data_IF_242610329374
#
_entry.id   IF_242610329374
#
_cell.length_a   1.000
_cell.length_b   1.000
_cell.length_c   1.000
_cell.angle_alpha   90.00
_cell.angle_beta   90.00
_cell.angle_gamma   90.00
#
_symmetry.space_group_name_H-M   'P 1'
#
loop_
_entity.id
_entity.type
_entity.pdbx_description
1 polymer ?
#
# COMPACT_ATOMS: atom_id res chain seq x y z
N UNK A 1 -14.67 0.97 -9.97
CA UNK A 1 -13.21 1.36 -10.19
C UNK A 1 -13.84 3.23 -9.60
N UNK A 2 -13.01 4.08 -9.56
CA UNK A 2 -13.64 5.52 -9.30
C UNK A 2 -12.86 6.31 -10.31
N UNK A 3 -13.15 6.83 -11.23
CA UNK A 3 -12.41 7.89 -12.22
C UNK A 3 -12.47 9.24 -11.91
N UNK A 4 -11.30 9.49 -11.64
CA UNK A 4 -11.49 11.00 -11.14
C UNK A 4 -11.02 11.69 -12.67
N UNK A 5 -11.93 12.75 -12.63
CA UNK A 5 -12.05 13.67 -14.21
C UNK A 5 -11.55 15.08 -13.43
N UNK A 6 -10.80 15.91 -14.01
CA UNK A 6 -10.58 16.98 -13.67
C UNK A 6 -11.69 17.69 -15.32
N UNK A 7 -12.81 17.75 -14.72
CA UNK A 7 -14.05 18.70 -15.56
C UNK A 7 -14.10 20.00 -15.78
N UNK A 8 -13.23 20.84 -15.03
CA UNK A 8 -12.52 22.23 -15.36
C UNK A 8 -11.63 22.08 -16.44
N UNK A 9 -10.59 21.54 -17.15
CA UNK A 9 -10.11 20.76 -17.88
C UNK A 9 -10.68 20.24 -19.15
N UNK A 10 -11.54 19.37 -18.56
CA UNK A 10 -12.03 18.91 -20.11
C UNK A 10 -12.91 19.89 -20.37
N UNK A 11 -13.61 20.79 -19.64
CA UNK A 11 -14.15 21.96 -20.66
C UNK A 11 -13.15 22.93 -21.22
N UNK A 12 -12.25 23.34 -20.62
CA UNK A 12 -11.65 23.97 -21.36
C UNK A 12 -10.49 23.43 -22.61
N UNK A 13 -10.40 22.13 -22.62
CA UNK A 13 -10.20 21.61 -23.64
C UNK A 13 -11.41 21.28 -24.56
N UNK A 14 -12.32 21.77 -24.70
CA UNK A 14 -13.52 21.55 -25.35
C UNK A 14 -14.24 20.04 -25.25
N UNK A 15 -13.76 19.24 -24.20
CA UNK A 15 -13.74 17.64 -24.53
C UNK A 15 -15.19 17.38 -23.56
N UNK A 16 -15.98 18.39 -23.17
CA UNK A 16 -17.10 18.28 -22.60
C UNK A 16 -17.78 19.17 -22.83
N UNK A 17 -19.19 19.52 -22.92
CA UNK A 17 -20.27 20.96 -23.03
C UNK A 17 -20.44 21.40 -21.86
N UNK A 18 -20.54 23.39 -21.64
CA UNK A 18 -21.17 23.54 -20.53
C UNK A 18 -22.37 22.72 -19.84
N UNK A 19 -23.10 22.14 -20.51
CA UNK A 19 -24.24 21.46 -19.96
C UNK A 19 -23.64 20.25 -18.96
N UNK A 20 -23.27 19.63 -19.77
CA UNK A 20 -22.68 18.35 -18.85
C UNK A 20 -21.62 18.70 -17.87
N UNK A 21 -21.18 19.64 -18.40
CA UNK A 21 -20.31 20.21 -16.77
C UNK A 21 -21.03 20.69 -15.89
N UNK A 22 -22.08 21.49 -16.31
CA UNK A 22 -23.01 21.72 -14.64
C UNK A 22 -23.86 20.23 -14.26
N UNK A 23 -24.32 19.28 -14.76
CA UNK A 23 -24.68 18.24 -14.88
C UNK A 23 -23.81 17.30 -13.86
N UNK A 24 -22.36 17.39 -14.40
CA UNK A 24 -21.15 16.71 -14.07
C UNK A 24 -20.84 17.19 -12.41
N UNK A 25 -21.06 18.48 -12.44
CA UNK A 25 -20.63 19.38 -10.95
C UNK A 25 -21.68 19.24 -10.64
N UNK A 26 -23.58 19.21 -10.83
CA UNK A 26 -23.82 18.77 -9.94
C UNK A 26 -24.17 17.54 -8.81
N UNK A 27 -23.59 16.52 -9.78
CA UNK A 27 -23.56 15.10 -9.35
C UNK A 27 -22.28 14.81 -8.01
N UNK A 28 -21.27 15.88 -8.52
CA UNK A 28 -19.91 15.77 -7.79
C UNK A 28 -20.70 16.85 -6.51
N UNK A 29 -21.12 17.98 -6.41
CA UNK A 29 -21.91 18.90 -5.15
C UNK A 29 -22.45 17.66 -4.24
N UNK A 30 -23.52 16.86 -4.99
CA UNK A 30 -24.31 15.77 -3.96
C UNK A 30 -22.80 15.20 -2.81
N UNK A 31 -22.35 14.61 -3.56
CA UNK A 31 -20.73 14.25 -2.67
C UNK A 31 -20.28 15.00 -1.49
N UNK A 32 -19.98 16.20 -2.25
CA UNK A 32 -19.72 16.92 -1.50
C UNK A 32 -19.82 17.48 -0.07
N UNK A 33 -21.19 18.13 -0.31
CA UNK A 33 -21.66 18.37 1.25
C UNK A 33 -22.01 17.29 1.73
N UNK A 34 -21.87 15.96 2.18
CA UNK A 34 -21.14 15.38 2.95
C UNK A 34 -20.06 15.27 3.47
N UNK A 35 -18.83 16.22 2.87
CA UNK A 35 -17.65 15.85 3.56
C UNK A 35 -17.69 16.84 5.22
N UNK A 36 -17.98 17.75 4.81
CA UNK A 36 -18.07 18.30 6.30
C UNK A 36 -18.65 17.87 7.55
N UNK A 37 -19.56 17.35 7.25
CA UNK A 37 -20.68 16.52 8.22
C UNK A 37 -19.75 14.87 8.72
N UNK A 38 -19.20 14.46 7.24
CA UNK A 38 -18.29 13.15 7.54
C UNK A 38 -17.06 13.44 8.46
N UNK A 39 -16.27 14.57 8.48
CA UNK A 39 -15.38 15.34 9.17
C UNK A 39 -16.01 15.24 10.56
N UNK A 40 -16.82 16.08 10.92
CA UNK A 40 -17.37 16.27 12.16
C UNK A 40 -17.54 15.12 13.03
N UNK A 41 -18.37 13.97 12.37
CA UNK A 41 -18.55 12.65 12.57
C UNK A 41 -17.28 12.13 13.19
N UNK A 42 -16.42 11.96 12.08
CA UNK A 42 -14.93 11.76 12.00
C UNK A 42 -14.28 12.32 13.39
N UNK A 43 -14.47 13.40 13.57
CA UNK A 43 -13.53 14.31 15.24
C UNK A 43 -14.30 13.68 16.27
N UNK A 44 -15.66 13.52 16.04
CA UNK A 44 -16.85 13.06 17.50
C UNK A 44 -16.48 11.46 17.46
N UNK A 45 -16.26 10.62 16.60
CA UNK A 45 -15.86 9.33 16.89
C UNK A 45 -14.36 9.66 17.83
N UNK A 46 -13.40 10.05 17.13
CA UNK A 46 -11.81 9.88 17.94
C UNK A 46 -11.95 10.52 18.73
N UNK A 47 -12.85 11.91 19.43
CA UNK A 47 -12.44 12.45 20.69
C UNK A 47 -13.48 11.70 22.05
N UNK A 48 -14.54 11.01 21.54
CA UNK A 48 -15.28 9.99 22.23
C UNK A 48 -14.57 8.86 22.31
N UNK A 49 -13.57 8.56 21.54
CA UNK A 49 -12.89 7.34 22.10
C UNK A 49 -11.76 7.32 22.93
N UNK A 50 -11.23 8.14 22.12
CA UNK A 50 -9.98 9.17 22.64
C UNK A 50 -9.99 9.20 24.46
N UNK A 51 -11.14 10.01 24.63
CA UNK A 51 -11.73 10.53 25.99
C UNK A 51 -11.50 9.65 26.81
N UNK A 52 -12.63 8.16 26.29
CA UNK A 52 -13.05 7.00 27.27
C UNK A 52 -11.64 6.38 27.49
N UNK A 53 -10.53 6.29 26.61
CA UNK A 53 -9.28 5.98 27.24
C UNK A 53 -8.79 6.68 27.94
N UNK A 54 -8.75 8.18 27.49
CA UNK A 54 -7.88 8.79 29.13
C UNK A 54 -8.67 8.49 30.39
N UNK A 55 -9.59 8.05 30.21
CA UNK A 55 -10.76 7.91 31.64
C UNK A 55 -9.76 6.64 32.37
N UNK A 56 -9.33 5.55 31.85
CA UNK A 56 -8.96 4.50 31.80
C UNK A 56 -7.58 4.02 30.83
N UNK A 57 -7.03 4.73 31.37
CA UNK A 57 -5.67 4.28 30.68
C UNK A 57 -5.10 2.60 30.49
N UNK A 58 -5.90 1.69 30.05
CA UNK A 58 -5.22 0.47 29.92
C UNK A 58 -5.31 -0.60 29.11
N UNK A 59 -4.29 -1.08 28.07
CA UNK A 59 -4.74 -1.95 27.25
C UNK A 59 -6.00 -2.79 27.22
N UNK A 60 -6.03 -3.75 27.92
CA UNK A 60 -7.88 -4.22 28.28
C UNK A 60 -8.77 -3.27 27.80
N UNK A 61 -8.50 -1.81 28.35
CA UNK A 61 -9.89 -0.81 28.11
C UNK A 61 -9.86 -0.92 26.63
N UNK A 62 -8.75 -0.63 25.60
CA UNK A 62 -8.58 -0.07 24.66
C UNK A 62 -9.04 -1.29 23.67
N UNK A 63 -8.72 -2.74 24.28
CA UNK A 63 -9.25 -3.84 23.81
C UNK A 63 -11.05 -3.82 23.64
N UNK A 64 -11.50 -3.99 25.12
CA UNK A 64 -12.82 -3.88 24.76
C UNK A 64 -13.57 -2.61 24.25
N UNK A 65 -13.34 -1.67 24.17
CA UNK A 65 -13.38 -0.11 23.83
C UNK A 65 -13.12 -0.33 22.22
N UNK A 66 -12.40 -1.03 21.53
CA UNK A 66 -11.99 -1.19 20.20
C UNK A 66 -12.91 -2.84 19.71
N UNK A 67 -13.03 -3.30 20.43
CA UNK A 67 -14.26 -4.33 19.99
C UNK A 67 -15.57 -3.97 20.06
N UNK A 68 -16.20 -3.08 20.99
CA UNK A 68 -17.48 -2.88 21.30
C UNK A 68 -17.84 -1.62 19.81
N UNK A 69 -17.12 -0.85 19.40
CA UNK A 69 -17.11 0.16 18.57
C UNK A 69 -16.86 -0.39 17.06
N UNK A 70 -16.18 -1.38 17.03
CA UNK A 70 -16.10 -2.08 15.62
C UNK A 70 -17.45 -3.34 16.06
N UNK A 71 -18.08 -3.34 16.35
CA UNK A 71 -19.40 -4.55 16.53
C UNK A 71 -20.35 -3.81 16.49
N UNK A 72 -20.66 -2.13 16.40
CA UNK A 72 -21.67 -1.03 16.13
C UNK A 72 -21.21 -0.89 14.68
N UNK A 73 -20.33 -0.77 14.44
CA UNK A 73 -19.79 -0.66 12.90
C UNK A 73 -20.59 -1.17 11.91
N UNK A 74 -20.18 -2.86 12.39
CA UNK A 74 -20.52 -3.76 11.93
C UNK A 74 -22.15 -3.62 11.93
N UNK A 75 -22.55 -3.92 12.81
CA UNK A 75 -24.10 -3.88 13.23
C UNK A 75 -24.70 -2.92 12.26
N UNK A 76 -24.21 -1.59 12.52
CA UNK A 76 -24.63 -0.25 11.59
C UNK A 76 -24.21 -0.37 9.78
N UNK A 77 -23.42 -0.92 9.26
CA UNK A 77 -22.65 -1.16 8.23
C UNK A 77 -23.93 -1.99 7.61
N UNK A 78 -24.56 -3.52 8.68
CA UNK A 78 -25.34 -4.19 7.77
C UNK A 78 -26.56 -4.39 8.00
N UNK A 79 -27.29 -3.67 8.91
CA UNK A 79 -28.71 -3.49 8.88
C UNK A 79 -29.17 -1.78 8.72
N UNK A 80 -28.15 -0.82 8.61
CA UNK A 80 -28.77 0.66 8.10
C UNK A 80 -27.66 0.79 7.63
N UNK A 81 -26.87 0.50 6.31
CA UNK A 81 -26.36 0.99 5.41
C UNK A 81 -26.28 2.05 4.76
N UNK A 82 -27.98 2.39 4.38
CA UNK A 82 -28.30 3.91 3.48
C UNK A 82 -28.06 5.08 4.11
N UNK A 83 -28.58 5.18 5.86
CA UNK A 83 -28.33 6.55 6.49
C UNK A 83 -27.25 6.54 7.57
N UNK A 84 -26.65 5.65 7.65
CA UNK A 84 -25.84 5.32 9.07
C UNK A 84 -24.45 4.51 8.27
N UNK A 85 -24.21 3.93 7.00
CA UNK A 85 -23.52 3.37 6.38
C UNK A 85 -21.75 3.82 6.61
N UNK A 86 -21.73 5.28 6.61
CA UNK A 86 -20.43 6.09 6.91
C UNK A 86 -20.11 6.02 8.37
N UNK A 87 -20.75 6.09 9.61
CA UNK A 87 -20.47 6.20 10.19
C UNK A 87 -20.10 4.96 11.21
N UNK A 88 -20.77 4.04 10.81
CA UNK A 88 -20.25 2.50 10.85
C UNK A 88 -19.01 2.37 10.05
N UNK A 89 -18.75 2.54 8.98
CA UNK A 89 -17.26 2.38 8.13
C UNK A 89 -16.19 2.76 9.42
N UNK A 90 -16.49 4.02 9.81
CA UNK A 90 -15.82 4.89 10.66
C UNK A 90 -15.71 4.44 11.92
N UNK A 91 -16.88 3.98 12.79
CA UNK A 91 -16.61 2.94 13.86
C UNK A 91 -15.81 1.82 13.95
N UNK A 92 -16.05 1.16 12.65
CA UNK A 92 -15.34 -0.03 12.67
C UNK A 92 -14.09 0.27 11.94
N UNK A 93 -13.54 1.22 11.41
CA UNK A 93 -11.52 1.49 11.41
C UNK A 93 -11.14 1.92 12.42
N UNK A 94 -12.28 2.92 13.59
CA UNK A 94 -11.76 3.67 14.51
C UNK A 94 -11.44 2.31 15.82
N UNK A 95 -12.20 1.47 15.60
CA UNK A 95 -12.61 0.56 16.90
C UNK A 95 -11.23 -0.58 16.57
N UNK A 96 -11.48 -0.80 14.95
CA UNK A 96 -10.00 -2.04 14.76
C UNK A 96 -9.01 -0.96 15.24
N UNK A 97 -8.46 -0.17 15.01
CA UNK A 97 -6.94 0.33 15.41
C UNK A 97 -6.78 0.86 16.57
N UNK A 98 -7.91 0.90 17.21
CA UNK A 98 -7.69 1.17 19.02
C UNK A 98 -7.64 -0.32 19.54
N UNK A 99 -8.23 -1.64 19.18
CA UNK A 99 -8.24 -2.82 19.83
C UNK A 99 -6.70 -3.13 19.60
N UNK A 100 -6.70 -2.86 18.26
CA UNK A 100 -4.86 -2.98 17.78
C UNK A 100 -4.27 -2.51 18.58
N UNK A 101 -4.07 -1.56 19.38
CA UNK A 101 -2.94 -0.58 20.24
C UNK A 101 -3.42 -1.51 21.42
N UNK A 102 -4.34 -1.96 22.20
CA UNK A 102 -4.45 -2.43 22.98
C UNK A 102 -3.90 -3.97 23.44
N UNK A 103 -4.35 -4.88 21.81
CA UNK A 103 -3.60 -5.81 21.79
C UNK A 103 -1.94 -5.79 21.72
N UNK A 104 -1.54 -4.64 21.55
CA UNK A 104 0.48 -4.37 21.58
C UNK A 104 0.55 -4.61 22.62
N UNK A 105 -0.32 -3.42 23.33
CA UNK A 105 -0.30 -3.35 24.83
C UNK A 105 -0.14 -4.36 26.06
N UNK A 106 -1.00 -5.49 25.73
CA UNK A 106 -1.62 -6.52 26.87
C UNK A 106 -0.19 -7.54 26.24
N UNK A 107 0.02 -7.49 24.79
CA UNK A 107 0.92 -8.69 24.76
C UNK A 107 2.56 -7.99 25.05
N UNK A 108 2.45 -6.94 25.31
CA UNK A 108 4.23 -6.67 25.18
C UNK A 108 4.60 -6.56 23.80
N UNK A 109 4.10 -6.18 22.52
CA UNK A 109 5.08 -6.14 21.13
C UNK A 109 5.32 -7.99 21.07
N UNK A 110 4.39 -8.68 21.37
CA UNK A 110 5.32 -9.95 20.99
C UNK A 110 4.56 -9.87 19.21
N UNK A 111 5.10 -11.21 19.08
CA UNK A 111 5.40 -11.43 17.68
C UNK A 111 3.80 -11.89 17.46
N UNK A 112 2.97 -13.25 18.50
CA UNK A 112 1.80 -13.31 18.70
C UNK A 112 0.79 -12.53 18.83
N UNK A 113 1.12 -11.12 19.48
CA UNK A 113 -0.02 -10.08 19.49
C UNK A 113 -0.23 -9.05 17.95
N UNK A 114 0.53 -9.19 17.60
CA UNK A 114 0.78 -8.62 15.87
C UNK A 114 -0.08 -9.72 15.41
N UNK A 115 0.15 -11.03 15.56
CA UNK A 115 -0.44 -11.60 14.54
C UNK A 115 -1.87 -11.48 14.85
N UNK A 116 -2.72 -11.30 15.72
CA UNK A 116 -3.71 -11.43 16.26
C UNK A 116 -4.45 -10.22 16.24
N UNK A 117 -3.54 -8.94 15.60
CA UNK A 117 -3.54 -7.54 15.04
C UNK A 117 -3.62 -7.53 13.87
N UNK A 118 -3.15 -8.70 12.76
CA UNK A 118 -3.17 -8.79 11.49
C UNK A 118 -4.47 -9.62 11.23
N UNK A 119 -4.76 -10.44 11.83
CA UNK A 119 -6.27 -11.33 12.12
C UNK A 119 -7.19 -10.20 12.06
N UNK A 120 -7.31 -9.28 13.11
CA UNK A 120 -8.09 -8.28 13.43
C UNK A 120 -8.32 -7.60 12.26
N UNK A 121 -7.19 -6.65 11.78
CA UNK A 121 -7.51 -6.28 10.62
C UNK A 121 -8.12 -6.21 9.10
N UNK A 122 -7.45 -7.69 9.18
CA UNK A 122 -7.79 -8.28 7.59
C UNK A 122 -9.46 -8.60 7.73
N UNK A 123 -10.03 -9.06 9.23
CA UNK A 123 -11.41 -9.10 9.19
C UNK A 123 -11.66 -7.91 9.01
N UNK A 124 -11.99 -6.94 9.90
CA UNK A 124 -12.21 -5.53 9.58
C UNK A 124 -12.04 -5.09 8.21
N UNK A 125 -11.10 -5.41 7.37
CA UNK A 125 -10.66 -5.00 6.27
C UNK A 125 -12.22 -5.40 4.90
N UNK A 126 -12.20 -6.63 5.53
CA UNK A 126 -13.31 -7.53 4.58
C UNK A 126 -14.62 -6.69 4.70
N UNK A 127 -15.01 -6.72 6.68
CA UNK A 127 -16.31 -5.80 7.03
C UNK A 127 -16.23 -4.59 6.06
N UNK A 128 -15.37 -3.86 6.56
CA UNK A 128 -15.61 -2.47 5.81
C UNK A 128 -15.32 -2.00 4.36
N UNK A 129 -14.88 -3.15 3.70
CA UNK A 129 -14.41 -2.72 2.60
C UNK A 129 -13.49 -1.86 2.40
N UNK A 130 -12.37 -1.77 3.37
CA UNK A 130 -11.40 -0.53 3.78
C UNK A 130 -10.01 -1.08 3.34
N UNK A 131 -9.45 -0.22 2.25
CA UNK A 131 -8.53 -0.53 1.60
C UNK A 131 -7.29 -0.21 2.26
N UNK A 132 -7.54 0.71 3.95
CA UNK A 132 -6.65 1.32 4.27
C UNK A 132 -6.36 -0.23 5.83
N UNK A 133 -7.25 -0.77 6.03
CA UNK A 133 -7.22 -1.71 7.47
C UNK A 133 -6.36 -2.94 6.51
N UNK A 134 -6.90 -3.04 5.50
CA UNK A 134 -6.29 -4.15 4.23
C UNK A 134 -4.75 -3.76 4.17
N UNK A 135 -4.15 -2.44 3.96
CA UNK A 135 -2.71 -2.42 3.95
C UNK A 135 -1.60 -2.04 5.59
N UNK A 136 -2.63 -2.10 6.66
CA UNK A 136 -2.57 -1.83 7.59
C UNK A 136 -2.58 -3.34 8.71
N UNK A 137 -3.17 -4.72 7.75
CA UNK A 137 -2.97 -5.89 8.28
C UNK A 137 -1.30 -6.46 7.57
N UNK A 138 -1.12 -6.07 6.62
CA UNK A 138 0.22 -6.32 5.99
C UNK A 138 0.98 -5.38 6.70
N UNK A 139 1.05 -4.08 7.09
CA UNK A 139 1.65 -3.56 8.59
C UNK A 139 2.44 -4.79 9.29
N UNK A 140 1.34 -4.75 10.04
CA UNK A 140 1.07 -6.02 11.05
C UNK A 140 2.03 -7.17 10.96
N UNK A 141 1.68 -7.84 9.91
CA UNK A 141 1.91 -8.98 9.64
C UNK A 141 3.57 -8.81 9.70
N UNK A 142 3.97 -7.53 9.06
CA UNK A 142 5.41 -7.56 9.17
C UNK A 142 6.26 -7.07 10.53
N UNK A 143 5.58 -6.92 11.74
CA UNK A 143 6.04 -6.13 12.77
C UNK A 143 5.72 -7.61 13.53
N UNK A 144 4.94 -8.66 12.60
CA UNK A 144 5.73 -10.48 13.48
C UNK A 144 6.86 -10.88 13.12
N UNK A 145 7.25 -10.72 11.64
CA UNK A 145 8.37 -11.67 10.97
C UNK A 145 9.89 -10.72 11.97
N UNK A 146 9.68 -9.45 12.67
CA UNK A 146 10.49 -9.39 13.53
C UNK A 146 10.97 -7.88 13.49
N UNK A 147 9.97 -7.13 12.60
CA UNK A 147 11.01 -5.10 12.47
C UNK A 147 10.22 -5.07 13.67
N UNK A 148 11.11 -4.25 14.37
CA UNK A 148 11.31 -3.18 15.33
C UNK A 148 11.94 -2.21 15.24
N UNK A 149 11.47 -1.04 14.96
CA UNK A 149 11.28 0.35 15.68
C UNK A 149 11.40 0.51 17.06
N UNK A 150 11.72 0.71 17.87
CA UNK A 150 11.64 1.07 19.37
C UNK A 150 12.12 1.76 19.96
N UNK A 151 11.80 2.80 21.17
CA UNK A 151 12.48 3.65 21.75
C UNK A 151 12.61 2.41 23.17
N UNK A 152 13.90 2.87 23.18
CA UNK A 152 14.01 1.91 24.80
C UNK A 152 14.61 3.19 25.40
N UNK A 153 14.76 3.16 26.84
CA UNK A 153 15.14 3.77 27.95
C UNK A 153 15.60 5.11 27.46
N UNK A 154 15.92 6.33 28.61
CA UNK A 154 16.65 7.86 28.49
C UNK A 154 18.04 7.64 27.66
N UNK A 155 18.93 6.25 27.69
CA UNK A 155 20.33 6.07 27.61
C UNK A 155 20.55 6.17 25.82
N UNK A 156 19.41 5.10 24.70
CA UNK A 156 19.21 4.70 24.03
C UNK A 156 17.73 5.39 22.87
N UNK A 157 18.17 6.72 22.20
CA UNK A 157 16.73 6.94 22.10
C UNK A 157 15.84 6.53 20.51
N UNK A 158 16.62 5.88 20.00
CA UNK A 158 16.12 5.03 19.06
C UNK A 158 16.40 3.66 18.27
N UNK A 159 16.49 2.41 18.57
CA UNK A 159 16.88 1.73 17.97
C UNK A 159 16.25 0.82 17.45
N UNK A 160 16.49 0.07 16.33
CA UNK A 160 16.02 -0.63 14.80
C UNK A 160 16.72 -1.78 14.79
N UNK A 161 16.58 -2.88 15.47
CA UNK A 161 16.69 -4.17 14.76
C UNK A 161 16.47 -4.20 13.50
N UNK A 162 17.07 -5.04 12.58
CA UNK A 162 16.65 -5.05 11.60
C UNK A 162 16.78 -6.90 11.25
N UNK A 163 15.67 -7.86 12.06
CA UNK A 163 15.80 -9.01 11.63
C UNK A 163 15.77 -9.55 10.46
N UNK A 164 16.08 -10.44 9.63
CA UNK A 164 15.77 -11.48 8.63
C UNK A 164 14.93 -10.89 7.35
N UNK A 165 16.00 -9.88 6.62
CA UNK A 165 15.36 -9.50 4.97
C UNK A 165 14.87 -11.45 4.32
N UNK A 166 15.74 -11.97 4.58
CA UNK A 166 14.99 -13.30 3.51
C UNK A 166 13.96 -13.85 4.01
N UNK A 167 13.51 -13.95 5.32
CA UNK A 167 12.20 -14.35 5.66
C UNK A 167 11.52 -13.16 5.36
N UNK A 168 11.29 -12.33 5.49
CA UNK A 168 10.74 -11.21 5.26
C UNK A 168 10.28 -10.86 3.54
N UNK A 169 11.35 -11.07 2.96
CA UNK A 169 11.24 -11.20 1.60
C UNK A 169 10.69 -12.66 1.28
N UNK A 170 10.95 -13.14 1.40
CA UNK A 170 10.21 -14.60 1.35
C UNK A 170 8.51 -15.03 1.52
N UNK A 171 8.02 -14.40 2.30
CA UNK A 171 6.92 -13.89 3.06
C UNK A 171 5.81 -13.31 2.79
N UNK A 172 6.64 -11.58 2.26
CA UNK A 172 6.14 -10.86 1.62
C UNK A 172 5.54 -11.19 0.09
N UNK A 173 6.82 -11.76 -0.73
CA UNK A 173 6.81 -12.49 -2.07
C UNK A 173 5.30 -13.21 -2.16
N UNK A 174 5.69 -14.42 -1.25
CA UNK A 174 4.15 -15.17 -1.36
C UNK A 174 2.96 -14.68 -1.09
N UNK A 175 2.92 -13.46 -0.31
CA UNK A 175 1.72 -12.69 0.14
C UNK A 175 1.40 -11.99 -1.06
N UNK A 176 2.34 -11.40 -1.36
CA UNK A 176 1.77 -10.44 -2.72
C UNK A 176 1.63 -11.44 -4.06
N UNK A 177 1.96 -12.34 -4.59
CA UNK A 177 1.57 -13.26 -5.39
C UNK A 177 0.50 -13.85 -5.33
N UNK A 178 0.24 -14.67 -3.96
CA UNK A 178 -0.94 -14.82 -3.38
C UNK A 178 -2.10 -14.16 -3.27
N UNK A 179 -2.11 -12.56 -2.87
CA UNK A 179 -2.83 -11.73 -3.02
C UNK A 179 -3.19 -11.40 -4.58
N UNK A 180 -2.38 -11.05 -5.18
CA UNK A 180 -2.54 -10.86 -7.06
C UNK A 180 -3.73 -12.21 -7.29
N UNK A 181 -3.10 -13.52 -6.92
CA UNK A 181 -3.81 -14.45 -8.05
C UNK A 181 -5.69 -14.40 -7.12
N UNK A 182 -5.46 -14.63 -5.57
CA UNK A 182 -6.78 -14.18 -5.45
C UNK A 182 -7.67 -13.32 -5.55
N UNK A 183 -7.11 -11.99 -5.96
CA UNK A 183 -7.79 -10.98 -6.77
C UNK A 183 -8.35 -11.11 -8.13
N UNK A 184 -7.62 -12.38 -8.72
CA UNK A 184 -8.61 -12.70 -9.71
C UNK A 184 -9.80 -13.49 -9.79
N UNK A 185 -9.75 -14.46 -8.42
CA UNK A 185 -11.29 -14.73 -8.49
C UNK A 185 -11.89 -14.31 -7.81
N UNK A 186 -11.93 -12.39 -6.72
CA UNK A 186 -12.89 -12.30 -5.75
C UNK A 186 -13.79 -11.34 -7.04
N UNK A 187 -14.94 -11.06 -6.05
CA UNK A 187 -15.69 -9.86 -6.57
C UNK A 187 -15.32 -8.69 -6.51
N UNK A 188 -16.03 -7.85 -7.30
CA UNK A 188 -15.43 -6.68 -7.57
C UNK A 188 -14.61 -5.53 -6.06
N UNK A 189 -15.84 -5.78 -5.02
CA UNK A 189 -15.22 -4.84 -4.61
C UNK A 189 -13.89 -5.63 -2.97
N UNK A 190 -14.20 -7.00 -3.32
CA UNK A 190 -13.05 -7.56 -2.45
C UNK A 190 -11.68 -7.83 -2.64
N UNK A 191 -11.67 -7.95 -4.94
CA UNK A 191 -10.53 -7.77 -5.50
C UNK A 191 -9.33 -6.65 -4.96
N UNK A 192 -10.43 -5.17 -5.33
CA UNK A 192 -9.84 -3.80 -4.70
C UNK A 192 -8.84 -4.34 -3.66
N UNK A 193 -9.10 -5.09 -2.19
CA UNK A 193 -8.87 -5.04 -1.17
C UNK A 193 -7.61 -6.08 -1.52
N UNK A 194 -7.89 -6.99 -2.33
CA UNK A 194 -6.33 -8.43 -2.18
C UNK A 194 -5.96 -7.56 -2.96
N UNK A 195 -5.68 -6.12 -4.12
CA UNK A 195 -4.99 -6.03 -4.99
C UNK A 195 -4.16 -4.64 -3.85
N UNK A 196 -4.47 -4.59 -2.93
CA UNK A 196 -4.04 -3.04 -2.18
C UNK A 196 -3.09 -4.08 -1.42
N UNK A 197 -3.40 -5.12 -0.94
CA UNK A 197 -2.34 -6.17 0.08
C UNK A 197 -1.35 -6.77 -0.98
N UNK A 198 -1.48 -7.10 -2.13
CA UNK A 198 -0.36 -7.17 -3.14
C UNK A 198 0.59 -6.13 -3.35
N UNK A 199 -0.09 -4.77 -3.42
CA UNK A 199 0.91 -4.16 -3.51
C UNK A 199 1.53 -3.19 -2.73
N UNK A 200 0.95 -3.56 -0.95
CA UNK A 200 1.58 -3.21 -0.42
C UNK A 200 2.33 -4.34 0.30
N UNK A 201 2.33 -5.52 -0.19
CA UNK A 201 3.16 -6.80 -0.06
C UNK A 201 4.43 -6.49 -0.83
N UNK A 202 3.93 -6.20 -2.13
CA UNK A 202 5.28 -6.15 -3.39
C UNK A 202 6.45 -4.85 -2.80
N UNK A 203 5.46 -3.46 -2.13
CA UNK A 203 6.70 -2.63 -1.71
C UNK A 203 7.29 -2.86 -0.86
N UNK A 204 6.51 -3.56 0.53
CA UNK A 204 7.58 -4.21 1.58
C UNK A 204 8.98 -5.49 1.15
N UNK A 205 8.62 -6.01 0.05
CA UNK A 205 9.53 -7.10 -0.56
C UNK A 205 10.77 -6.02 -0.90
N UNK A 206 10.74 -5.20 -1.57
CA UNK A 206 11.55 -4.12 -2.10
C UNK A 206 12.55 -3.82 -0.74
N UNK A 207 11.80 -3.55 0.02
CA UNK A 207 12.57 -2.60 1.08
C UNK A 207 13.10 -3.42 1.59
N UNK A 208 12.81 -4.77 1.80
CA UNK A 208 14.24 -5.63 2.81
C UNK A 208 14.67 -6.01 1.84
N UNK A 209 14.66 -6.13 0.62
CA UNK A 209 15.69 -6.83 -0.55
C UNK A 209 16.77 -5.63 -0.40
N UNK A 210 16.51 -4.18 -0.41
CA UNK A 210 17.62 -3.04 0.10
C UNK A 210 17.99 -2.98 1.38
N UNK A 211 17.45 -3.03 2.32
CA UNK A 211 18.14 -3.77 3.63
C UNK A 211 18.73 -4.86 3.35
N UNK A 212 19.08 -5.78 2.84
CA UNK A 212 19.53 -7.21 2.87
C UNK A 212 20.78 -6.56 2.00
N UNK A 213 20.60 -5.96 0.66
CA UNK A 213 21.37 -5.99 0.21
C UNK A 213 22.88 -4.58 0.44
N UNK A 214 22.56 -4.34 1.30
CA UNK A 214 23.66 -3.42 2.40
C UNK A 214 23.93 -4.40 3.64
N UNK A 215 23.16 -4.82 4.13
CA UNK A 215 23.35 -5.48 5.19
C UNK A 215 23.81 -7.20 5.22
N UNK A 216 23.13 -7.82 4.23
CA UNK A 216 23.26 -9.00 4.36
C UNK A 216 21.83 -9.63 5.26
N UNK A 217 21.88 -10.84 5.97
CA UNK A 217 20.97 -11.59 6.63
C UNK A 217 21.65 -13.05 7.34
N UNK A 218 21.37 -12.87 8.80
CA UNK A 218 21.50 -13.68 9.73
C UNK A 218 20.71 -14.66 9.92
N UNK A 219 20.87 -15.85 9.55
CA UNK A 219 19.59 -16.82 9.80
C UNK A 219 19.28 -17.28 11.28
N UNK A 220 20.34 -17.19 11.64
CA UNK A 220 20.35 -17.73 13.44
C UNK A 220 19.65 -16.62 14.31
N UNK A 221 19.65 -15.74 14.42
CA UNK A 221 19.35 -14.96 15.22
C UNK A 221 19.13 -13.20 15.04
N UNK A 222 18.14 -12.27 15.33
CA UNK A 222 18.37 -10.84 15.49
C UNK A 222 19.43 -10.25 15.63
N UNK A 223 20.13 -9.70 14.66
CA UNK A 223 21.34 -8.89 14.52
C UNK A 223 20.88 -7.39 14.96
N UNK A 224 21.24 -6.79 15.81
CA UNK A 224 21.04 -5.37 16.37
C UNK A 224 21.96 -4.85 15.46
N UNK A 225 23.02 -4.78 14.50
CA UNK A 225 24.33 -4.28 13.53
C UNK A 225 24.08 -5.39 12.19
N UNK A 226 24.51 -4.19 11.15
CA UNK A 226 24.89 -4.78 9.66
C UNK A 226 26.79 -5.29 10.16
N UNK A 227 26.61 -6.04 11.11
CA UNK A 227 28.03 -6.41 11.46
C UNK A 227 27.79 -8.17 11.75
N UNK A 228 28.93 -8.68 10.57
CA UNK A 228 29.13 -10.20 10.45
C UNK A 228 29.62 -10.95 12.21
N UNK A 229 28.30 -11.86 12.32
CA UNK A 229 28.47 -12.98 13.40
C UNK A 229 29.74 -13.77 12.60
N UNK A 230 30.51 -14.38 12.94
CA UNK A 230 31.09 -15.60 12.49
C UNK A 230 30.38 -17.04 12.89
N UNK A 231 29.83 -17.39 13.74
CA UNK A 231 29.14 -18.30 14.34
C UNK A 231 27.69 -18.50 13.72
N UNK A 232 27.10 -17.20 13.04
CA UNK A 232 25.80 -17.69 12.07
C UNK A 232 25.67 -18.00 11.16
N UNK A 233 25.18 -18.43 10.59
CA UNK A 233 24.70 -18.86 9.27
C UNK A 233 24.12 -17.33 8.34
N UNK A 234 24.81 -17.18 7.58
CA UNK A 234 24.85 -16.04 6.94
C UNK A 234 25.10 -15.58 5.57
N UNK A 235 23.53 -15.25 4.55
CA UNK A 235 23.30 -14.67 3.54
C UNK A 235 24.21 -13.44 3.12
N UNK A 236 25.21 -13.87 2.39
CA UNK A 236 25.69 -12.20 1.93
C UNK A 236 24.68 -11.50 1.24
N UNK A 237 25.33 -10.02 1.47
CA UNK A 237 24.83 -9.01 0.69
C UNK A 237 24.88 -9.00 -0.52
N UNK A 238 25.47 -9.46 -0.94
CA UNK A 238 25.78 -9.70 -2.64
C UNK A 238 24.43 -10.46 -2.98
N UNK A 239 24.29 -11.84 -2.94
CA UNK A 239 23.08 -12.60 -2.69
C UNK A 239 22.08 -11.82 -3.11
N UNK A 240 21.80 -10.71 -1.70
CA UNK A 240 20.50 -9.67 -1.55
C UNK A 240 20.53 -9.09 -3.19
N UNK A 241 21.69 -8.34 -3.52
CA UNK A 241 21.58 -7.37 -4.18
C UNK A 241 21.45 -7.60 -5.92
N UNK A 242 22.32 -9.24 -6.04
CA UNK A 242 22.03 -9.58 -7.28
C UNK A 242 20.27 -10.20 -7.35
N UNK A 243 20.15 -10.97 -6.31
CA UNK A 243 18.68 -11.32 -6.33
C UNK A 243 17.63 -10.44 -6.51
N UNK A 244 17.79 -9.18 -5.96
CA UNK A 244 16.80 -8.07 -6.23
C UNK A 244 16.90 -7.24 -7.31
N UNK A 245 18.39 -7.17 -7.77
CA UNK A 245 18.39 -6.95 -9.33
C UNK A 245 17.38 -8.06 -10.12
N UNK A 246 17.63 -9.32 -10.49
CA UNK A 246 17.08 -9.97 -11.30
C UNK A 246 15.86 -10.03 -11.05
N UNK A 247 15.47 -9.77 -9.38
CA UNK A 247 13.47 -9.63 -9.51
C UNK A 247 13.06 -8.59 -10.01
N UNK A 248 13.42 -7.44 -10.25
CA UNK A 248 13.48 -6.07 -10.63
C UNK A 248 13.22 -6.22 -12.06
N UNK A 249 14.24 -6.54 -12.58
CA UNK A 249 14.32 -7.04 -14.16
C UNK A 249 13.20 -7.75 -14.86
N UNK A 250 13.43 -8.73 -13.98
CA UNK A 250 12.17 -9.95 -14.61
C UNK A 250 10.62 -9.43 -14.27
N UNK A 251 10.65 -8.91 -13.14
CA UNK A 251 8.79 -8.15 -13.02
C UNK A 251 8.72 -7.50 -13.91
N UNK A 252 9.72 -6.55 -13.93
CA UNK A 252 9.61 -5.15 -14.55
C UNK A 252 9.41 -5.61 -16.54
N UNK A 253 10.26 -6.68 -16.33
CA UNK A 253 9.86 -6.96 -17.99
C UNK A 253 8.17 -7.74 -18.20
N UNK A 254 7.92 -8.53 -17.28
CA UNK A 254 6.37 -9.01 -17.27
C UNK A 254 5.52 -7.74 -16.95
N UNK A 255 5.17 -6.81 -15.93
CA UNK A 255 4.82 -5.74 -15.40
C UNK A 255 4.85 -4.91 -17.17
N UNK A 256 6.12 -4.64 -17.45
CA UNK A 256 5.46 -3.76 -19.23
C UNK A 256 4.83 -4.30 -20.09
N UNK A 257 5.24 -5.71 -20.07
CA UNK A 257 4.30 -6.73 -21.07
C UNK A 257 2.50 -6.64 -20.95
N UNK A 258 2.56 -6.78 -19.42
CA UNK A 258 0.83 -7.07 -19.21
C UNK A 258 0.77 -5.65 -18.73
N UNK A 259 0.89 -4.54 -19.20
CA UNK A 259 0.54 -3.45 -19.49
C UNK A 259 -0.02 -2.74 -17.51
N UNK A 260 1.06 -3.63 -16.65
CA UNK A 260 0.63 -2.93 -14.96
C UNK A 260 1.51 -1.74 -14.42
N UNK A 261 1.33 -0.31 -15.12
CA UNK A 261 1.76 1.00 -15.03
C UNK A 261 2.24 1.16 -13.51
N UNK A 262 1.44 0.60 -12.47
CA UNK A 262 1.77 1.10 -11.23
C UNK A 262 2.95 0.09 -10.23
N UNK A 263 2.78 -1.06 -11.40
CA UNK A 263 4.30 -2.44 -10.84
C UNK A 263 5.34 -1.71 -11.61
N UNK A 264 5.34 -1.29 -12.71
CA UNK A 264 6.69 -1.15 -13.25
C UNK A 264 7.20 0.65 -12.70
N UNK A 265 6.61 1.85 -12.39
CA UNK A 265 6.55 2.84 -11.71
C UNK A 265 7.25 2.36 -10.55
N UNK A 266 6.56 1.49 -10.05
CA UNK A 266 7.24 1.03 -8.39
C UNK A 266 8.79 0.39 -8.37
N UNK A 267 8.77 -0.58 -9.67
CA UNK A 267 10.10 -1.63 -10.09
C UNK A 267 11.30 -0.63 -10.50
N UNK A 268 10.66 0.59 -11.18
CA UNK A 268 11.76 1.47 -11.61
C UNK A 268 12.11 2.31 -10.22
N UNK A 269 11.32 2.91 -9.64
CA UNK A 269 11.57 4.02 -8.50
C UNK A 269 13.04 3.03 -7.68
N UNK A 270 12.45 1.46 -7.37
CA UNK A 270 12.93 0.60 -6.43
C UNK A 270 14.48 0.28 -7.50
N UNK A 271 14.35 -0.07 -8.46
CA UNK A 271 15.79 0.03 -9.56
C UNK A 271 16.76 0.73 -9.70
N UNK A 272 15.96 2.33 -9.50
CA UNK A 272 16.98 3.69 -9.11
C UNK A 272 17.72 3.22 -8.23
N UNK A 273 16.64 3.07 -6.62
CA UNK A 273 17.71 3.05 -5.42
C UNK A 273 18.44 2.27 -5.29
N UNK A 274 18.25 0.64 -5.71
CA UNK A 274 19.23 -0.21 -5.77
C UNK A 274 20.33 0.18 -6.86
N UNK A 275 20.37 1.01 -7.61
CA UNK A 275 21.62 1.41 -8.58
C UNK A 275 22.28 2.28 -7.96
N UNK A 276 21.61 3.40 -6.83
CA UNK A 276 22.26 3.96 -6.20
C UNK A 276 22.61 3.70 -5.47
N UNK A 277 22.38 2.73 -4.39
CA UNK A 277 22.83 2.20 -3.24
C UNK A 277 24.46 1.71 -3.71
N UNK A 278 23.56 0.34 -4.74
CA UNK A 278 25.36 -0.39 -5.46
C UNK A 278 26.52 1.01 -6.03
N UNK A 279 26.13 2.04 -6.72
CA UNK A 279 26.83 2.66 -7.18
C UNK A 279 27.45 3.85 -5.98
N UNK A 280 26.90 4.51 -5.31
CA UNK A 280 27.95 4.82 -3.98
C UNK A 280 28.23 3.83 -2.84
N UNK A 281 28.10 3.15 -3.00
CA UNK A 281 28.64 1.41 -2.74
C UNK A 281 30.09 0.89 -2.74
N UNK A 282 30.05 1.06 -4.49
CA UNK A 282 31.13 1.08 -5.21
C UNK A 282 32.38 2.32 -5.41
N UNK A 283 32.09 3.61 -5.69
CA UNK A 283 32.41 4.56 -6.20
C UNK A 283 32.88 5.74 -4.95
N UNK A 284 32.44 4.88 -3.84
CA UNK A 284 32.21 6.22 -2.72
C UNK A 284 31.90 7.71 -2.83
N UNK A 285 31.33 8.28 -1.58
CA UNK A 285 30.86 9.79 -1.56
C UNK A 285 31.88 10.41 -1.45
N UNK A 286 32.09 10.97 -3.59
CA UNK A 286 33.26 12.13 -3.75
C UNK A 286 32.09 13.32 -4.42
N UNK A 287 31.80 14.69 -4.95
CA UNK A 287 31.48 15.25 -5.17
C UNK A 287 31.11 14.97 -6.87
N UNK A 288 32.30 14.51 -7.16
CA UNK A 288 32.02 14.18 -8.73
C UNK A 288 31.04 12.73 -9.01
N UNK A 289 30.86 11.42 -7.68
CA UNK A 289 30.63 10.86 -7.52
C UNK A 289 28.60 10.78 -7.76
N UNK A 290 28.76 12.14 -6.81
CA UNK A 290 27.33 12.59 -6.26
C UNK A 290 26.94 13.28 -7.80
N UNK A 291 27.50 14.00 -8.51
CA UNK A 291 26.99 14.91 -9.64
C UNK A 291 26.87 13.74 -10.37
N UNK A 292 27.58 13.01 -10.94
CA UNK A 292 27.47 11.80 -12.28
C UNK A 292 26.32 10.99 -11.55
N UNK A 293 26.03 10.35 -10.25
CA UNK A 293 24.38 9.87 -9.94
C UNK A 293 23.66 10.78 -10.17
N UNK A 294 23.56 11.88 -10.00
CA UNK A 294 22.28 13.12 -10.22
C UNK A 294 22.31 13.01 -11.45
N UNK A 295 22.86 13.36 -12.68
CA UNK A 295 23.07 13.55 -14.06
C UNK A 295 22.25 12.02 -14.49
N UNK A 296 22.40 10.55 -13.54
CA UNK A 296 21.81 9.76 -14.31
C UNK A 296 20.30 9.84 -13.57
N UNK A 297 20.19 9.83 -12.58
CA UNK A 297 18.94 9.91 -11.78
C UNK A 297 17.91 11.04 -13.17
N UNK A 298 18.26 12.05 -13.28
CA UNK A 298 17.87 12.57 -14.17
C UNK A 298 17.61 12.28 -15.51
N UNK A 299 18.00 11.23 -16.29
CA UNK A 299 18.33 10.65 -17.30
C UNK A 299 17.63 9.44 -16.80
N UNK A 300 17.26 8.37 -15.43
CA UNK A 300 15.84 7.64 -15.71
C UNK A 300 14.79 8.05 -15.33
N UNK A 301 14.69 9.66 -14.46
CA UNK A 301 13.56 10.28 -14.39
C UNK A 301 12.83 10.33 -16.34
N UNK A 302 13.20 11.26 -16.82
CA UNK A 302 12.79 11.19 -18.08
C UNK A 302 12.66 9.64 -18.96
N UNK A 303 13.41 8.79 -18.84
CA UNK A 303 12.71 7.48 -19.20
C UNK A 303 11.71 7.00 -18.44
N UNK A 304 11.38 6.97 -17.63
CA UNK A 304 9.96 6.85 -17.24
C UNK A 304 8.80 7.98 -17.27
N UNK A 305 9.54 8.80 -17.35
CA UNK A 305 8.33 10.16 -17.86
C UNK A 305 8.13 9.84 -19.87
N UNK A 306 8.76 9.32 -20.58
CA UNK A 306 8.65 9.18 -22.15
C UNK A 306 7.75 7.59 -21.88
N UNK A 307 8.08 6.33 -21.13
CA UNK A 307 7.29 5.30 -21.03
C UNK A 307 5.61 5.64 -20.68
N UNK A 308 5.73 6.58 -19.52
CA UNK A 308 4.19 7.12 -19.02
C UNK A 308 3.59 7.80 -19.95
N UNK A 309 4.53 8.78 -20.76
CA UNK A 309 3.67 9.57 -21.79
C UNK A 309 3.23 8.54 -22.83
N UNK A 310 4.39 7.89 -23.35
CA UNK A 310 3.83 6.79 -24.55
C UNK A 310 2.62 5.86 -24.65
N UNK A 311 2.64 5.52 -23.35
CA UNK A 311 1.10 4.62 -22.58
C UNK A 311 -0.03 5.27 -22.83
N UNK A 312 0.43 6.98 -22.41
CA UNK A 312 -1.16 7.62 -22.62
C UNK A 312 -1.50 7.68 -23.77
N UNK A 313 -0.97 8.02 -25.03
CA UNK A 313 -1.25 8.54 -26.44
C UNK A 313 -1.69 7.03 -26.94
N UNK A 314 -1.27 5.76 -26.71
CA UNK A 314 -1.34 4.90 -26.66
C UNK A 314 -2.91 4.29 -26.42
N UNK A 315 -3.75 4.57 -25.15
CA UNK A 315 -4.78 4.29 -24.79
C UNK A 315 -5.87 5.98 -25.83
N UNK A 316 -5.31 6.77 -25.87
CA UNK A 316 -6.04 7.67 -26.33
C UNK A 316 -6.44 7.27 -28.39
N UNK A 317 -5.13 6.60 -28.42
CA UNK A 317 -5.78 6.23 -29.90
C UNK A 317 -6.35 4.96 -30.15
N UNK A 318 -6.16 4.45 -28.75
CA UNK A 318 -7.20 3.32 -29.13
C UNK A 318 -8.99 3.25 -28.74
N UNK A 319 -9.36 4.36 -28.02
CA UNK A 319 -10.14 5.05 -28.03
C UNK A 319 -10.99 6.11 -29.28
N UNK A 320 -10.02 6.53 -30.14
CA UNK A 320 -10.85 7.07 -31.35
C UNK A 320 -11.03 5.87 -32.53
N UNK A 321 -10.75 4.83 -32.43
CA UNK A 321 -11.38 4.13 -33.69
C UNK A 321 -12.82 3.77 -32.60
N UNK A 322 -13.86 4.31 -33.65
CA UNK A 322 -15.07 4.26 -34.09
C UNK A 322 -15.16 2.80 -34.16
N UNK A 323 -16.50 2.48 -33.51
CA UNK A 323 -16.77 0.88 -33.32
C UNK A 323 -17.09 0.72 -35.08
N UNK A 324 -16.12 0.13 -35.76
CA UNK A 324 -16.74 -0.25 -37.12
C UNK A 324 -17.88 -1.74 -37.13
N UNK A 325 -18.90 -1.22 -36.24
CA UNK A 325 -19.94 -1.98 -36.68
C UNK A 325 -20.14 -2.18 -38.36
N UNK A 326 -20.26 -3.82 -38.02
CA UNK A 326 -20.51 -4.37 -39.95
C UNK A 326 -21.77 -3.74 -40.04
N UNK A 327 -21.92 -2.48 -40.85
CA UNK A 327 -23.03 -1.47 -41.49
C UNK A 327 -24.09 -2.79 -42.63
N UNK A 328 -25.15 -2.34 -42.22
CA UNK A 328 -26.48 -2.83 -42.42
C UNK A 328 -26.02 -2.99 -44.31
N UNK A 329 -26.16 -4.72 -44.84
CA UNK A 329 -26.33 -5.04 -46.03
C UNK A 329 -27.79 -4.60 -46.70
N UNK A 330 -28.32 -3.96 -47.46
CA UNK A 330 -29.48 -3.29 -48.19
C UNK A 330 -30.04 -4.53 -48.11
N UNK A 331 -31.17 -4.98 -48.28
CA UNK A 331 -32.29 -5.85 -48.77
C UNK A 331 -32.50 -5.35 -49.98
N UNK A 332 -31.76 -6.08 -51.32
CA UNK A 332 -31.89 -6.31 -52.71
C UNK A 332 -33.39 -7.18 -52.64
N UNK A 333 -34.17 -6.03 -52.80
CA UNK A 333 -35.34 -7.08 -53.59
C UNK A 333 -35.12 -7.60 -54.84
N UNK A 334 -34.78 -9.24 -55.00
CA UNK A 334 -35.64 -9.81 -56.04
C UNK A 334 -35.93 -11.28 -56.06
#
# INVERSE_FOLDING_TARGET
>A
MKIVLDIDRLLAEGRITAEEYHRLSALAARETGSLAFNILVGFGVLATAGGALALRPSGTAAILLGLLLSAAGVYLSMNRAREWGLLGSMLLLVGSIIAAGGIVVETGGRAPGYLLVTLLYLVSSVLARSGLLAALAVGSLLLTVGTFCGYRDADLPFWVALPRPAVTVAVFSVLALGSYHLSRALPPDYRRLAIISARTSLFVVNVWFWIGSICGDSLSGASLSCRFDPDSRWIPDWVFAIGWAVGLLVTGVWAARANRRWVVNVLAVFGAIHFFTQYFARLHLSPASVLAGGILALGIALAIFRYNRAAMVADDAGLRQPDRRPGNRPSADA
#
